data_IF_688299265789
#
_entry.id   IF_688299265789
#
_cell.length_a   1.000
_cell.length_b   1.000
_cell.length_c   1.000
_cell.angle_alpha   90.00
_cell.angle_beta   90.00
_cell.angle_gamma   90.00
#
_symmetry.space_group_name_H-M   'P 1'
#
loop_
_entity.id
_entity.type
_entity.pdbx_description
1 polymer ?
#
# COMPACT_ATOMS: atom_id res chain seq x y z
N UNK A 1 39.02 -15.02 -1.05
CA UNK A 1 38.36 -15.88 0.26
C UNK A 1 39.07 -15.20 1.56
N UNK A 2 40.10 -15.00 1.65
CA UNK A 2 40.67 -14.52 3.03
C UNK A 2 39.76 -13.24 3.57
N UNK A 3 39.29 -12.65 2.54
CA UNK A 3 38.31 -11.04 2.95
C UNK A 3 36.58 -11.43 3.64
N UNK A 4 36.50 -12.51 3.11
CA UNK A 4 35.43 -12.92 3.94
C UNK A 4 35.16 -14.04 5.28
N UNK A 5 36.47 -14.21 5.74
CA UNK A 5 36.62 -14.98 7.35
C UNK A 5 36.37 -13.62 8.36
N UNK A 6 37.21 -12.17 7.64
CA UNK A 6 36.99 -10.96 8.42
C UNK A 6 35.91 -10.15 8.70
N UNK A 7 34.81 -10.68 7.79
CA UNK A 7 33.35 -10.46 8.04
C UNK A 7 32.99 -10.64 8.84
N UNK A 8 32.63 -12.04 9.24
CA UNK A 8 32.10 -12.72 9.52
C UNK A 8 31.56 -12.74 11.51
N UNK A 9 33.09 -12.06 11.99
CA UNK A 9 32.44 -11.56 13.47
C UNK A 9 31.65 -10.54 13.71
N UNK A 10 32.04 -9.79 12.47
CA UNK A 10 30.61 -8.64 12.77
C UNK A 10 29.47 -8.95 11.89
N UNK A 11 29.00 -9.62 11.48
CA UNK A 11 27.74 -10.39 10.82
C UNK A 11 27.18 -10.95 12.45
N UNK A 12 28.16 -11.60 12.68
CA UNK A 12 27.72 -12.21 13.82
C UNK A 12 27.26 -11.07 15.17
N UNK A 13 28.08 -10.48 15.32
CA UNK A 13 27.95 -9.44 16.38
C UNK A 13 26.43 -8.85 16.19
N UNK A 14 26.44 -8.26 14.82
CA UNK A 14 24.67 -7.97 14.17
C UNK A 14 23.86 -8.52 14.50
N UNK A 15 23.54 -9.90 14.99
CA UNK A 15 22.73 -10.97 14.92
C UNK A 15 21.83 -10.58 16.17
N UNK A 16 21.84 -10.13 17.53
CA UNK A 16 21.47 -9.94 18.49
C UNK A 16 20.30 -8.66 18.48
N UNK A 17 21.13 -7.32 17.69
CA UNK A 17 20.50 -6.17 16.75
C UNK A 17 19.01 -6.86 16.10
N UNK A 18 19.35 -7.94 15.16
CA UNK A 18 18.82 -8.16 14.23
C UNK A 18 17.64 -8.99 14.74
N UNK A 19 17.67 -9.43 15.90
CA UNK A 19 16.84 -10.58 16.33
C UNK A 19 16.36 -9.44 17.47
N UNK A 20 16.74 -8.65 18.26
CA UNK A 20 16.33 -7.76 18.60
C UNK A 20 14.57 -6.58 18.15
N UNK A 21 14.99 -6.13 16.80
CA UNK A 21 14.02 -5.76 15.86
C UNK A 21 13.02 -6.63 15.29
N UNK A 22 12.96 -8.02 15.48
CA UNK A 22 11.88 -9.02 15.37
C UNK A 22 10.80 -9.20 16.32
N UNK A 23 11.10 -8.62 17.48
CA UNK A 23 10.19 -8.64 18.60
C UNK A 23 9.05 -7.66 18.40
N UNK A 24 9.15 -6.71 17.53
CA UNK A 24 7.78 -6.00 17.72
C UNK A 24 6.74 -6.70 15.99
N UNK A 25 7.30 -7.27 15.55
CA UNK A 25 6.36 -7.98 14.65
C UNK A 25 5.95 -9.42 14.67
N UNK A 26 6.55 -9.95 15.97
CA UNK A 26 6.46 -11.33 15.52
C UNK A 26 5.29 -11.80 16.73
N UNK A 27 4.22 -10.59 17.80
CA UNK A 27 3.09 -10.90 18.28
C UNK A 27 2.03 -10.58 17.73
N UNK A 28 1.67 -11.64 17.27
CA UNK A 28 -0.32 -11.72 16.45
C UNK A 28 -0.96 -10.63 17.35
N UNK A 29 -0.97 -10.68 18.60
CA UNK A 29 -1.77 -9.48 19.73
C UNK A 29 -0.95 -8.51 20.31
N UNK A 30 0.15 -8.66 19.64
CA UNK A 30 0.92 -6.64 19.99
C UNK A 30 0.33 -5.76 19.32
N UNK A 31 0.31 -4.65 20.20
CA UNK A 31 -0.47 -3.68 19.66
C UNK A 31 0.00 -2.81 18.53
N UNK A 32 1.29 -2.83 18.36
CA UNK A 32 1.85 -2.20 17.19
C UNK A 32 0.95 -3.30 15.68
N UNK A 33 1.14 -4.57 15.85
CA UNK A 33 0.82 -5.79 15.16
C UNK A 33 -0.60 -5.15 14.43
N UNK A 34 -1.62 -4.89 15.54
CA UNK A 34 -2.90 -4.78 15.54
C UNK A 34 -3.17 -3.67 14.78
N UNK A 35 -2.75 -2.88 15.09
CA UNK A 35 -2.31 -1.39 14.85
C UNK A 35 -2.51 -1.01 12.80
N UNK A 36 -1.12 -1.84 12.46
CA UNK A 36 -0.67 -1.89 10.95
C UNK A 36 -1.94 -3.11 9.83
N UNK A 37 -2.32 -4.33 10.97
CA UNK A 37 -3.14 -5.20 9.76
C UNK A 37 -4.61 -3.82 10.14
N UNK A 38 -5.10 -3.33 11.19
CA UNK A 38 -6.31 -2.15 10.93
C UNK A 38 -6.16 -1.49 9.99
N UNK A 39 -4.88 -0.49 9.76
CA UNK A 39 -4.61 0.47 8.50
C UNK A 39 -4.50 0.21 7.13
N UNK A 40 -3.93 -1.37 7.15
CA UNK A 40 -3.89 -2.45 5.99
C UNK A 40 -5.47 -2.60 5.59
N UNK A 41 -6.40 -3.05 6.41
CA UNK A 41 -7.44 -3.73 5.93
C UNK A 41 -8.69 -2.51 6.04
N UNK A 42 -8.77 -1.35 6.45
CA UNK A 42 -8.70 0.42 6.06
C UNK A 42 -8.43 0.45 4.89
N UNK A 43 -7.09 0.70 4.46
CA UNK A 43 -6.51 1.13 3.54
C UNK A 43 -7.60 -0.27 2.25
N UNK A 44 -7.49 -1.32 2.38
CA UNK A 44 -8.06 -2.11 1.31
C UNK A 44 -9.55 -1.75 0.81
N UNK A 45 -10.14 -1.83 2.08
CA UNK A 45 -11.79 -1.89 2.33
C UNK A 45 -12.13 -0.39 2.05
N UNK A 46 -11.69 0.90 2.44
CA UNK A 46 -12.30 2.15 2.24
C UNK A 46 -11.46 3.37 1.09
N UNK A 47 -10.50 3.13 1.92
CA UNK A 47 -9.44 4.25 1.28
C UNK A 47 -9.06 3.65 -0.63
N UNK A 48 -8.42 2.78 -1.03
CA UNK A 48 -7.63 2.79 -2.44
C UNK A 48 -9.33 2.49 -3.32
N UNK A 49 -10.43 2.02 -2.66
CA UNK A 49 -11.97 2.08 -3.83
C UNK A 49 -12.52 3.52 -3.88
N UNK A 50 -12.03 4.34 -2.48
CA UNK A 50 -12.94 5.50 -2.23
C UNK A 50 -11.49 6.53 -3.76
N UNK A 51 -10.71 6.30 -3.18
CA UNK A 51 -9.96 7.31 -4.55
C UNK A 51 -10.17 6.60 -5.65
N UNK A 52 -9.69 5.44 -6.15
CA UNK A 52 -10.23 4.82 -7.28
C UNK A 52 -11.73 5.51 -7.85
N UNK A 53 -12.38 5.51 -7.51
CA UNK A 53 -13.68 5.85 -7.27
C UNK A 53 -13.49 7.58 -7.65
N UNK A 54 -12.67 8.61 -6.92
CA UNK A 54 -12.80 9.72 -7.26
C UNK A 54 -11.48 10.13 -8.88
N UNK A 55 -10.77 9.38 -8.55
CA UNK A 55 -9.73 9.19 -10.21
C UNK A 55 -10.92 9.03 -11.25
N UNK A 56 -11.52 8.02 -11.42
CA UNK A 56 -12.60 7.75 -12.19
C UNK A 56 -13.66 9.10 -12.60
N UNK A 57 -13.93 9.48 -11.72
CA UNK A 57 -14.81 10.60 -11.52
C UNK A 57 -13.64 11.86 -12.59
N UNK A 58 -13.10 11.89 -12.29
CA UNK A 58 -12.00 13.33 -12.82
C UNK A 58 -12.01 12.88 -14.24
N UNK A 59 -11.40 11.46 -14.65
CA UNK A 59 -10.87 11.03 -15.65
C UNK A 59 -11.87 11.07 -16.51
N UNK A 60 -13.53 10.74 -16.17
CA UNK A 60 -14.71 10.91 -17.02
C UNK A 60 -15.04 12.78 -17.37
N UNK A 61 -14.85 13.51 -16.00
CA UNK A 61 -14.57 14.86 -16.46
C UNK A 61 -13.94 15.24 -17.22
N UNK A 62 -12.68 15.10 -17.31
CA UNK A 62 -11.70 15.00 -18.20
C UNK A 62 -12.24 14.94 -19.90
N UNK A 63 -12.61 13.64 -20.01
CA UNK A 63 -13.65 13.22 -21.31
C UNK A 63 -14.46 13.94 -21.89
N UNK A 64 -15.17 14.36 -21.03
CA UNK A 64 -16.28 15.51 -21.22
C UNK A 64 -16.03 16.87 -21.44
N UNK A 65 -14.95 17.27 -20.62
CA UNK A 65 -14.09 18.31 -21.08
C UNK A 65 -13.49 18.38 -22.52
N UNK A 66 -13.33 16.86 -22.88
CA UNK A 66 -12.31 17.10 -24.22
C UNK A 66 -13.02 16.72 -25.19
N UNK A 67 -13.55 15.83 -25.47
CA UNK A 67 -14.80 15.57 -26.33
C UNK A 67 -16.22 16.71 -26.34
N UNK A 68 -16.44 17.27 -25.57
CA UNK A 68 -17.83 18.05 -25.64
C UNK A 68 -17.86 19.32 -25.39
N UNK A 69 -16.89 20.31 -24.39
CA UNK A 69 -16.27 21.26 -24.58
C UNK A 69 -15.62 21.55 -25.73
N UNK A 70 -14.82 20.82 -25.53
CA UNK A 70 -13.76 20.93 -27.24
C UNK A 70 -13.90 20.97 -28.13
N UNK A 71 -14.43 21.04 -28.70
CA UNK A 71 -15.42 21.08 -30.24
C UNK A 71 -14.74 21.96 -30.59
N UNK A 72 -15.44 23.16 -29.78
CA UNK A 72 -15.33 24.81 -30.03
C UNK A 72 -14.45 25.83 -29.46
N UNK A 73 -13.47 24.85 -28.39
CA UNK A 73 -12.80 25.47 -27.77
C UNK A 73 -11.00 25.05 -27.31
N UNK A 74 -10.43 25.30 -28.39
CA UNK A 74 -8.85 24.44 -28.31
C UNK A 74 -8.32 24.55 -26.65
N UNK A 75 -9.00 25.80 -25.83
CA UNK A 75 -8.03 25.49 -24.24
C UNK A 75 -8.67 24.03 -23.79
N UNK A 76 -9.99 24.62 -23.58
CA UNK A 76 -11.23 23.23 -23.00
C UNK A 76 -10.76 21.86 -23.30
N UNK A 77 -9.98 21.84 -24.55
CA UNK A 77 -9.37 20.16 -25.48
C UNK A 77 -8.20 20.04 -24.39
N UNK A 78 -7.27 21.25 -24.51
CA UNK A 78 -5.76 20.95 -23.59
C UNK A 78 -6.24 20.85 -22.40
N UNK A 79 -7.58 21.10 -21.68
CA UNK A 79 -7.64 20.92 -20.20
C UNK A 79 -7.93 19.31 -19.98
N UNK A 80 -9.12 19.18 -21.49
CA UNK A 80 -9.38 17.67 -20.77
C UNK A 80 -8.49 17.01 -20.84
N UNK A 81 -7.04 17.15 -21.95
CA UNK A 81 -6.41 15.81 -22.09
C UNK A 81 -5.60 16.05 -20.90
N UNK A 82 -5.00 17.22 -20.40
CA UNK A 82 -4.41 16.97 -19.05
C UNK A 82 -5.22 16.05 -17.62
N UNK A 83 -6.54 16.69 -17.67
CA UNK A 83 -7.04 16.17 -16.97
C UNK A 83 -7.06 14.21 -16.55
N UNK A 84 -7.60 13.73 -18.16
CA UNK A 84 -6.98 12.16 -18.04
C UNK A 84 -5.73 11.86 -17.90
N UNK A 85 -4.99 12.54 -18.50
CA UNK A 85 -3.64 12.18 -18.31
C UNK A 85 -3.28 12.10 -16.73
N UNK A 86 -3.83 13.70 -16.09
CA UNK A 86 -3.09 13.37 -14.40
C UNK A 86 -4.11 12.31 -13.59
N UNK A 87 -5.43 12.00 -14.61
CA UNK A 87 -6.30 10.82 -13.41
C UNK A 87 -5.58 9.46 -13.70
N UNK A 88 -5.13 9.33 -15.17
CA UNK A 88 -3.82 8.07 -15.77
C UNK A 88 -2.60 8.28 -14.90
N UNK A 89 -2.58 9.25 -14.32
CA UNK A 89 -0.69 9.10 -13.35
C UNK A 89 -1.29 8.66 -12.39
N UNK A 90 -2.48 9.15 -11.57
CA UNK A 90 -2.91 8.47 -10.43
C UNK A 90 -3.48 7.08 -10.10
N UNK A 91 -3.95 6.65 -11.06
CA UNK A 91 -4.25 5.11 -11.14
C UNK A 91 -2.81 4.29 -11.00
N UNK A 92 -2.34 5.05 -11.15
CA UNK A 92 -0.79 4.37 -11.47
C UNK A 92 0.03 4.33 -10.43
N UNK A 93 -0.11 5.52 -9.65
CA UNK A 93 0.54 5.62 -8.18
C UNK A 93 -0.26 4.74 -7.62
N UNK A 94 -1.87 4.76 -7.43
CA UNK A 94 -2.26 3.60 -6.35
C UNK A 94 -1.95 2.40 -6.59
N UNK A 95 -1.70 1.94 -7.66
CA UNK A 95 -1.41 0.44 -8.01
C UNK A 95 -0.08 0.24 -7.32
N UNK A 96 1.25 0.93 -7.82
CA UNK A 96 2.57 1.00 -7.07
C UNK A 96 2.57 1.01 -5.82
N UNK A 97 1.63 1.94 -5.05
CA UNK A 97 1.89 2.31 -3.07
C UNK A 97 1.20 0.89 -3.23
N UNK A 98 -0.21 0.50 -3.07
CA UNK A 98 -0.36 -0.52 -2.76
C UNK A 98 -0.13 -1.69 -3.09
N UNK A 99 1.04 -1.79 -4.45
CA UNK A 99 1.86 -2.86 -4.22
C UNK A 99 3.22 -2.96 -3.68
N UNK A 100 3.53 -1.60 -3.42
CA UNK A 100 4.99 -1.92 -2.07
C UNK A 100 4.27 -2.00 -0.79
N UNK A 101 2.76 -1.61 -0.34
CA UNK A 101 2.87 -1.82 0.98
C UNK A 101 2.43 -3.23 1.41
N UNK A 102 1.29 -3.95 0.29
CA UNK A 102 1.64 -5.12 0.32
C UNK A 102 2.75 -5.95 0.02
N UNK A 103 3.73 -5.76 -0.73
CA UNK A 103 4.94 -6.65 -0.84
C UNK A 103 5.63 -6.33 0.44
N UNK A 104 5.82 -4.91 1.16
CA UNK A 104 6.50 -4.71 2.68
C UNK A 104 5.18 -6.01 3.85
N UNK A 105 4.17 -5.67 3.87
CA UNK A 105 2.99 -6.51 4.86
C UNK A 105 3.76 -8.13 4.41
N UNK A 106 3.92 -8.55 3.34
CA UNK A 106 3.86 -9.85 2.85
C UNK A 106 5.58 -10.14 3.14
N UNK A 107 6.19 -9.76 3.32
CA UNK A 107 7.61 -9.36 3.77
C UNK A 107 8.21 -9.11 5.38
N UNK A 108 7.49 -8.58 5.79
CA UNK A 108 7.68 -8.57 7.03
C UNK A 108 7.13 -9.81 8.31
N UNK A 109 6.44 -10.86 7.51
CA UNK A 109 5.68 -12.05 8.31
C UNK A 109 4.58 -11.74 8.48
N UNK A 110 3.83 -10.97 8.40
CA UNK A 110 1.88 -10.82 8.11
C UNK A 110 1.36 -11.56 7.37
N UNK A 111 2.00 -12.27 6.38
CA UNK A 111 1.62 -13.14 5.06
C UNK A 111 1.31 -14.59 6.36
N UNK A 112 1.85 -14.64 7.31
CA UNK A 112 1.87 -16.18 7.80
C UNK A 112 0.47 -15.99 9.46
N UNK A 113 0.01 -14.30 9.62
CA UNK A 113 -0.81 -14.42 10.68
C UNK A 113 -1.99 -14.38 10.19
N UNK A 114 -3.04 -15.56 9.90
CA UNK A 114 -4.28 -15.92 10.21
C UNK A 114 -4.95 -15.31 11.41
N UNK A 115 -5.33 -14.02 10.93
CA UNK A 115 -5.83 -13.37 11.87
C UNK A 115 -7.06 -13.99 12.77
N UNK A 116 -7.24 -15.06 14.07
CA UNK A 116 -7.38 -16.15 13.76
C UNK A 116 -8.49 -14.85 15.09
N UNK A 117 -9.64 -14.62 14.36
CA UNK A 117 -10.88 -14.31 14.75
C UNK A 117 -11.39 -15.29 15.81
N UNK A 118 -11.24 -15.75 16.67
CA UNK A 118 -11.73 -16.88 17.68
C UNK A 118 -12.76 -15.97 17.88
N UNK A 119 -13.90 -16.43 17.38
CA UNK A 119 -15.19 -15.63 18.53
C UNK A 119 -15.03 -16.87 19.76
N UNK A 120 -15.18 -16.13 20.56
CA UNK A 120 -15.16 -16.35 22.08
C UNK A 120 -16.96 -16.26 22.28
N UNK A 121 -17.68 -17.74 21.43
CA UNK A 121 -19.10 -17.54 21.87
C UNK A 121 -18.84 -18.13 23.42
N UNK A 122 -19.54 -17.76 24.33
CA UNK A 122 -19.96 -18.33 25.53
C UNK A 122 -20.66 -19.65 25.54
N UNK A 123 -19.99 -20.58 25.41
CA UNK A 123 -20.58 -21.87 25.56
C UNK A 123 -21.20 -21.68 27.07
N UNK A 124 -22.71 -21.83 26.80
CA UNK A 124 -24.05 -21.87 27.82
C UNK A 124 -24.07 -22.79 28.50
#
# INVERSE_FOLDING_TARGET
MKYFTRLAPFALAALPFAASAQGVILDPNGTATSFLGNIVLFSNGVLIPFILGIAFLVFVWGMFRYFIAGGADEGARENGKNLMIYATLGFVLIIILWGVVNLLADSSGFAGQTLNYTVNTPTI
#
